data_IF_822923320426
#
_entry.id   IF_822923320426
#
_cell.length_a   1.000
_cell.length_b   1.000
_cell.length_c   1.000
_cell.angle_alpha   90.00
_cell.angle_beta   90.00
_cell.angle_gamma   90.00
#
_symmetry.space_group_name_H-M   'P 1'
#
loop_
_entity.id
_entity.type
_entity.pdbx_description
1 polymer ?
#
# COMPACT_ATOMS: atom_id res chain seq x y z
N UNK A 1 17.79 -4.04 -19.57
CA UNK A 1 17.01 -4.78 -18.55
C UNK A 1 15.91 -3.83 -17.48
N UNK A 2 15.36 -4.39 -18.49
CA UNK A 2 13.81 -3.46 -17.36
C UNK A 2 13.71 -4.35 -16.28
N UNK A 3 14.30 -4.21 -15.46
CA UNK A 3 14.40 -4.78 -14.16
C UNK A 3 11.94 -4.80 -13.37
N UNK A 4 11.51 -5.72 -12.81
CA UNK A 4 10.63 -5.77 -12.55
C UNK A 4 10.31 -4.50 -11.61
N UNK A 5 9.37 -3.95 -11.59
CA UNK A 5 9.09 -2.99 -10.82
C UNK A 5 8.20 -3.40 -9.55
N UNK A 6 9.01 -3.54 -8.20
CA UNK A 6 9.19 -4.01 -7.26
C UNK A 6 8.56 -3.26 -5.76
N UNK A 7 7.48 -3.21 -5.33
CA UNK A 7 7.38 -2.44 -3.77
C UNK A 7 7.39 -3.75 -2.89
N UNK A 8 8.16 -3.34 -1.39
CA UNK A 8 7.92 -4.02 -0.70
C UNK A 8 7.57 -2.90 1.01
N UNK A 9 6.72 -3.36 1.50
CA UNK A 9 6.16 -2.34 2.46
C UNK A 9 6.27 -3.50 3.65
N UNK A 10 6.46 -3.45 4.60
CA UNK A 10 6.54 -4.07 6.09
C UNK A 10 5.79 -3.07 7.42
N UNK A 11 5.45 -4.07 8.36
CA UNK A 11 4.43 -3.07 9.28
C UNK A 11 5.04 -4.06 10.76
N UNK A 12 5.51 -3.41 11.41
CA UNK A 12 5.82 -3.69 13.00
C UNK A 12 5.16 -2.80 14.09
N UNK A 13 3.79 -3.11 14.45
CA UNK A 13 3.47 -2.12 15.39
C UNK A 13 4.13 -2.50 16.83
N UNK A 14 5.18 -3.49 17.29
CA UNK A 14 6.08 -3.80 18.13
C UNK A 14 6.92 -2.81 18.33
N UNK A 15 6.99 -2.25 17.51
CA UNK A 15 8.85 -1.52 17.69
C UNK A 15 7.79 0.03 16.86
N UNK A 16 6.25 0.43 16.66
CA UNK A 16 6.13 1.64 15.84
C UNK A 16 6.88 2.15 14.60
N UNK A 17 6.93 0.81 13.95
CA UNK A 17 7.69 1.20 12.77
C UNK A 17 6.81 0.24 11.57
N UNK A 18 6.84 1.27 10.34
CA UNK A 18 6.41 0.46 9.27
C UNK A 18 7.40 1.29 7.87
N UNK A 19 7.08 0.75 7.06
CA UNK A 19 8.60 1.43 5.85
C UNK A 19 8.09 0.77 4.62
N UNK A 20 8.31 1.13 3.49
CA UNK A 20 8.08 0.73 2.25
C UNK A 20 9.61 1.04 1.58
N UNK A 21 9.81 -0.01 0.66
CA UNK A 21 11.48 -0.23 -0.22
C UNK A 21 10.87 -0.40 -1.17
N UNK A 22 11.40 0.59 -2.58
CA UNK A 22 10.95 -0.05 -3.52
C UNK A 22 12.81 0.72 -4.68
N UNK A 23 12.84 0.30 -5.82
CA UNK A 23 13.69 0.90 -6.62
C UNK A 23 14.26 2.18 -7.24
N UNK A 24 15.36 2.38 -6.30
CA UNK A 24 15.56 3.94 -6.37
C UNK A 24 15.07 4.34 -4.88
N UNK A 25 14.41 4.33 -3.90
CA UNK A 25 14.37 4.91 -2.15
C UNK A 25 13.49 3.81 -1.19
N UNK A 26 13.26 4.66 -0.34
CA UNK A 26 12.46 3.81 0.90
C UNK A 26 12.50 4.78 1.77
N UNK A 27 11.46 4.29 2.08
CA UNK A 27 10.74 5.28 3.17
C UNK A 27 10.17 4.29 4.55
N UNK A 28 10.80 5.05 6.20
CA UNK A 28 10.28 4.79 7.46
C UNK A 28 9.17 5.55 7.65
N UNK A 29 8.82 5.13 8.58
CA UNK A 29 7.56 5.76 9.25
C UNK A 29 7.84 5.59 10.90
N UNK A 30 8.47 6.35 11.74
CA UNK A 30 8.74 5.76 12.89
C UNK A 30 7.97 6.92 14.09
N UNK A 31 7.18 6.21 14.81
CA UNK A 31 6.16 7.32 15.92
C UNK A 31 6.01 8.29 15.34
N UNK A 32 5.69 7.79 13.79
CA UNK A 32 4.20 8.92 13.05
C UNK A 32 5.29 10.02 12.48
N UNK A 33 6.65 9.65 12.37
CA UNK A 33 7.59 10.67 11.64
C UNK A 33 8.03 10.00 10.65
N UNK A 34 8.17 10.40 9.19
CA UNK A 34 8.55 9.85 8.04
C UNK A 34 10.03 10.22 7.76
N UNK A 35 11.10 9.17 7.14
CA UNK A 35 11.97 9.55 6.68
C UNK A 35 12.73 8.66 6.21
N UNK A 36 13.35 9.45 4.82
CA UNK A 36 14.38 8.71 3.79
C UNK A 36 15.67 7.99 4.86
N UNK A 37 15.67 6.94 4.53
CA UNK A 37 16.95 6.24 5.09
C UNK A 37 18.20 6.79 4.13
N UNK A 38 19.33 6.76 4.33
CA UNK A 38 20.87 7.59 3.55
C UNK A 38 20.86 5.60 3.00
N UNK A 39 20.99 5.55 1.54
CA UNK A 39 22.25 4.55 1.16
C UNK A 39 21.57 4.21 -0.03
N UNK A 40 22.24 3.05 -0.62
CA UNK A 40 22.04 2.77 -1.88
C UNK A 40 20.35 1.50 -1.91
N UNK A 41 19.61 1.24 -2.07
CA UNK A 41 18.57 0.17 -2.55
C UNK A 41 19.10 -0.39 -2.95
N UNK A 42 19.19 -1.87 -2.39
CA UNK A 42 19.04 -3.28 -3.26
C UNK A 42 18.04 -3.92 -3.10
N UNK A 43 17.00 -4.20 -4.46
CA UNK A 43 15.72 -5.26 -3.79
C UNK A 43 16.10 -6.52 -4.93
N UNK A 44 16.44 -7.46 -4.76
CA UNK A 44 16.28 -8.71 -5.53
C UNK A 44 16.03 -9.71 -5.07
N UNK A 45 15.59 -10.71 -6.08
CA UNK A 45 14.58 -12.08 -5.38
C UNK A 45 15.71 -12.69 -4.84
N UNK A 46 14.59 -13.48 -4.07
CA UNK A 46 15.45 -14.29 -2.75
C UNK A 46 14.62 -15.49 -2.64
N UNK A 47 14.96 -16.84 -3.21
CA UNK A 47 13.69 -17.80 -2.95
C UNK A 47 12.76 -17.71 -3.82
N UNK A 48 11.58 -17.96 -3.38
CA UNK A 48 10.11 -17.42 -3.73
C UNK A 48 9.85 -15.96 -2.93
N UNK A 49 10.77 -15.37 -2.63
CA UNK A 49 10.35 -14.12 -2.08
C UNK A 49 11.56 -13.18 -2.57
N UNK A 50 11.45 -11.80 -1.90
CA UNK A 50 12.46 -10.99 -2.19
C UNK A 50 13.57 -10.29 -1.50
N UNK A 51 14.45 -9.94 -1.40
CA UNK A 51 15.13 -9.54 -0.20
C UNK A 51 15.27 -7.85 -0.55
N UNK A 52 15.39 -6.98 0.54
CA UNK A 52 15.53 -5.81 0.55
C UNK A 52 16.46 -5.19 1.90
N UNK A 53 17.72 -4.34 1.19
CA UNK A 53 18.64 -3.48 1.40
C UNK A 53 18.73 -2.08 1.49
N UNK A 54 19.02 -1.44 2.62
CA UNK A 54 19.40 -0.29 2.24
C UNK A 54 20.71 0.03 3.01
N UNK A 55 21.85 -0.01 2.88
CA UNK A 55 23.25 -0.12 3.51
C UNK A 55 23.17 1.28 4.36
N UNK A 56 23.63 0.37 5.82
CA UNK A 56 23.46 0.73 7.06
C UNK A 56 21.91 1.29 7.56
N UNK A 57 20.94 0.63 6.87
CA UNK A 57 19.45 0.98 7.57
C UNK A 57 18.97 -0.08 7.56
N UNK A 58 18.95 -0.59 6.45
CA UNK A 58 17.72 -1.67 6.78
C UNK A 58 18.34 -3.64 5.92
N UNK A 59 17.50 -4.52 6.49
CA UNK A 59 17.76 -5.55 5.72
C UNK A 59 17.03 -6.48 6.38
N UNK A 60 15.77 -6.92 5.26
CA UNK A 60 14.86 -7.60 5.40
C UNK A 60 14.72 -8.73 4.11
N UNK A 61 14.14 -9.67 4.74
CA UNK A 61 13.79 -11.07 3.75
C UNK A 61 12.13 -11.04 3.95
N UNK A 62 11.40 -10.96 2.49
CA UNK A 62 9.91 -11.39 2.54
C UNK A 62 9.47 -12.52 1.66
N UNK A 63 9.25 -13.17 2.88
CA UNK A 63 8.55 -14.22 2.20
C UNK A 63 7.06 -14.73 1.86
N UNK A 64 6.22 -14.58 0.48
CA UNK A 64 4.99 -14.73 0.65
C UNK A 64 4.34 -15.86 1.60
N UNK A 65 3.28 -15.45 1.93
CA UNK A 65 1.92 -16.07 2.40
C UNK A 65 0.31 -16.16 1.67
N UNK A 66 0.58 -15.61 1.19
CA UNK A 66 -0.51 -15.80 0.00
C UNK A 66 -0.16 -15.68 -1.49
N UNK A 67 -1.11 -16.44 -2.26
CA UNK A 67 -0.67 -16.26 -4.02
C UNK A 67 -1.20 -14.77 -4.22
N UNK A 68 -0.59 -14.36 -5.58
CA UNK A 68 -0.19 -12.85 -6.19
C UNK A 68 -2.17 -12.54 -6.10
N UNK A 69 -2.54 -12.05 -5.82
CA UNK A 69 -3.69 -10.76 -5.88
C UNK A 69 -3.90 -9.90 -6.90
N UNK A 70 -4.47 -9.48 -8.17
CA UNK A 70 -4.37 -8.74 -9.19
C UNK A 70 -5.15 -7.57 -8.70
N UNK A 71 -4.59 -6.63 -8.74
CA UNK A 71 -4.76 -5.00 -8.23
C UNK A 71 -4.70 -3.97 -9.23
N UNK A 72 -5.54 -4.02 -10.12
CA UNK A 72 -5.44 -2.74 -11.43
C UNK A 72 -4.28 -2.47 -12.19
N UNK A 73 -3.38 -3.51 -12.62
CA UNK A 73 -2.10 -3.39 -13.22
C UNK A 73 -0.89 -3.57 -11.96
N UNK A 74 -0.85 -4.62 -11.03
CA UNK A 74 -0.30 -4.70 -10.20
C UNK A 74 -0.65 -6.53 -9.59
N UNK A 75 0.09 -6.91 -9.27
CA UNK A 75 0.13 -8.17 -8.44
C UNK A 75 0.50 -7.83 -6.76
N UNK A 76 -0.09 -8.06 -5.81
CA UNK A 76 -0.01 -8.01 -4.41
C UNK A 76 -0.04 -9.82 -3.88
N UNK A 77 0.92 -9.27 -2.87
CA UNK A 77 0.94 -10.69 -1.92
C UNK A 77 1.20 -10.09 -0.35
N UNK A 78 0.78 -10.93 0.37
CA UNK A 78 1.12 -10.94 1.70
C UNK A 78 2.51 -11.63 2.27
N UNK A 79 2.95 -11.10 3.05
CA UNK A 79 4.38 -11.22 3.37
C UNK A 79 4.54 -11.55 4.75
N UNK A 80 5.18 -12.51 5.29
CA UNK A 80 5.71 -12.63 6.58
C UNK A 80 7.36 -11.93 6.14
N UNK A 81 7.75 -10.55 6.91
CA UNK A 81 9.08 -10.37 7.03
C UNK A 81 9.72 -10.37 8.36
N UNK A 82 11.01 -10.88 7.62
CA UNK A 82 11.99 -11.18 9.09
C UNK A 82 12.94 -9.76 9.12
N UNK A 83 14.40 -9.73 9.45
CA UNK A 83 15.22 -8.93 9.72
C UNK A 83 15.43 -7.57 10.45
N UNK A 84 15.81 -7.01 9.74
CA UNK A 84 16.49 -5.59 10.85
C UNK A 84 16.43 -4.41 10.10
N UNK A 85 15.92 -3.54 10.77
CA UNK A 85 16.01 -1.96 10.67
C UNK A 85 16.10 -1.29 11.64
N UNK A 86 17.56 -0.57 11.12
CA UNK A 86 18.54 0.24 12.44
C UNK A 86 18.49 -1.39 14.05
N UNK A 87 18.60 -1.02 14.96
CA UNK A 87 18.79 -1.60 15.93
C UNK A 87 17.27 -2.78 16.46
N UNK A 88 16.55 -2.88 15.79
CA UNK A 88 15.24 -3.50 15.62
C UNK A 88 15.26 -4.40 14.97
N UNK A 89 15.03 -5.99 15.62
CA UNK A 89 15.17 -6.92 14.73
C UNK A 89 13.45 -7.23 14.53
N UNK A 90 13.15 -7.43 13.37
CA UNK A 90 11.69 -7.56 12.91
C UNK A 90 11.63 -9.13 12.77
N UNK A 91 10.36 -9.35 12.90
CA UNK A 91 9.51 -10.51 12.85
C UNK A 91 7.42 -10.20 12.89
N UNK A 92 7.28 -10.05 11.65
CA UNK A 92 5.81 -9.05 11.51
C UNK A 92 5.25 -9.10 9.92
N UNK A 93 4.63 -8.34 9.59
CA UNK A 93 3.20 -8.58 8.36
C UNK A 93 4.26 -7.49 7.03
N UNK A 94 3.94 -8.22 6.06
CA UNK A 94 4.26 -7.33 4.48
C UNK A 94 3.46 -7.12 3.84
N UNK A 95 3.99 -6.45 2.45
CA UNK A 95 3.02 -6.46 1.56
C UNK A 95 3.96 -6.71 0.20
N UNK A 96 4.25 -7.44 -0.74
CA UNK A 96 5.21 -7.65 -1.89
C UNK A 96 4.09 -7.10 -2.97
N UNK A 97 4.38 -5.87 -3.74
CA UNK A 97 3.77 -5.61 -4.89
C UNK A 97 4.80 -5.08 -6.85
N UNK A 98 4.52 -6.25 -7.01
CA UNK A 98 5.07 -6.11 -8.32
C UNK A 98 4.05 -5.27 -9.71
N UNK A 99 4.68 -4.42 -9.97
CA UNK A 99 3.83 -3.25 -10.76
C UNK A 99 3.98 -4.18 -12.38
N UNK A 100 2.52 -5.12 -12.97
CA UNK A 100 2.61 -5.66 -14.04
C UNK A 100 2.21 -4.81 -15.20
N UNK A 101 1.48 -3.78 -15.49
CA UNK A 101 1.09 -2.46 -15.94
C UNK A 101 1.75 -1.36 -15.44
N UNK A 102 2.70 -0.60 -16.12
CA UNK A 102 2.38 1.19 -15.31
C UNK A 102 1.46 1.99 -15.56
N UNK A 103 0.89 2.56 -14.84
CA UNK A 103 -0.08 3.76 -15.17
C UNK A 103 0.03 4.60 -16.06
N UNK A 104 -0.94 4.53 -16.92
CA UNK A 104 -1.06 5.65 -18.23
C UNK A 104 -1.36 7.03 -17.49
N UNK A 105 -0.26 7.76 -16.73
CA UNK A 105 -0.84 8.94 -16.39
C UNK A 105 -1.82 10.15 -16.96
N UNK A 106 -1.50 9.82 -18.20
CA UNK A 106 -2.84 11.10 -19.16
C UNK A 106 -3.91 10.83 -19.26
N UNK A 107 -4.06 9.83 -18.40
CA UNK A 107 -5.52 8.80 -18.74
C UNK A 107 -5.92 8.93 -16.85
N UNK A 108 -5.10 9.47 -15.74
CA UNK A 108 -5.92 9.40 -14.47
C UNK A 108 -5.78 10.78 -13.71
N UNK A 109 -6.57 10.80 -12.73
CA UNK A 109 -6.34 12.02 -12.14
C UNK A 109 -5.65 11.48 -10.84
N UNK A 110 -5.90 10.26 -10.24
CA UNK A 110 -5.51 9.90 -9.03
C UNK A 110 -5.25 8.29 -9.18
N UNK A 111 -4.24 7.59 -8.64
CA UNK A 111 -3.91 6.21 -8.21
C UNK A 111 -4.07 5.94 -7.04
N UNK A 112 -4.82 5.15 -6.04
CA UNK A 112 -4.66 4.96 -4.63
C UNK A 112 -4.35 3.33 -4.68
N UNK A 113 -3.37 3.07 -3.92
CA UNK A 113 -3.26 1.29 -3.34
C UNK A 113 -3.42 1.61 -1.80
N UNK A 114 -3.75 0.23 -1.36
CA UNK A 114 -3.87 0.69 0.57
C UNK A 114 -3.96 -0.82 0.27
N UNK A 115 -2.83 -1.41 1.50
CA UNK A 115 -3.12 -2.23 2.59
C UNK A 115 -3.66 -2.78 3.58
N UNK A 116 -4.40 -3.81 4.53
CA UNK A 116 -4.58 -3.50 5.97
C UNK A 116 -4.36 -4.90 6.40
N UNK A 117 -3.23 -4.86 7.30
CA UNK A 117 -2.70 -6.67 7.47
C UNK A 117 -3.39 -6.88 9.25
N UNK A 118 -4.51 -7.71 9.31
CA UNK A 118 -4.38 -7.67 10.86
C UNK A 118 -3.67 -9.21 11.34
N UNK A 119 -3.73 -10.27 10.86
CA UNK A 119 -2.48 -11.27 10.63
C UNK A 119 -2.47 -11.94 9.31
N UNK A 120 -1.76 -13.22 9.23
CA UNK A 120 -0.97 -13.96 8.29
C UNK A 120 -2.43 -14.45 7.22
N UNK A 121 -3.58 -14.55 7.95
CA UNK A 121 -4.73 -14.80 7.41
C UNK A 121 -5.68 -13.96 6.82
N UNK A 122 -5.58 -12.79 7.76
CA UNK A 122 -7.02 -11.58 7.56
C UNK A 122 -6.11 -10.64 6.83
N UNK A 123 -6.64 -10.12 5.53
CA UNK A 123 -5.85 -8.51 5.28
C UNK A 123 -6.78 -8.03 4.07
N UNK A 124 -6.85 -7.06 3.68
CA UNK A 124 -7.60 -6.28 2.87
C UNK A 124 -6.28 -5.65 1.73
N UNK A 125 -6.42 -5.67 0.78
CA UNK A 125 -5.72 -4.67 -0.58
C UNK A 125 -6.76 -4.42 -1.51
N UNK A 126 -6.53 -3.16 -1.95
CA UNK A 126 -7.02 -2.62 -2.75
C UNK A 126 -6.59 -1.49 -3.63
N UNK A 127 -7.17 -1.18 -4.70
CA UNK A 127 -6.64 -0.69 -5.62
C UNK A 127 -7.86 0.50 -6.48
N UNK A 128 -7.52 1.64 -6.26
CA UNK A 128 -8.65 2.39 -6.69
C UNK A 128 -7.88 3.48 -7.59
N UNK A 129 -8.19 3.53 -8.87
CA UNK A 129 -7.74 4.16 -10.20
C UNK A 129 -9.29 5.23 -10.37
N UNK A 130 -9.24 6.62 -10.54
CA UNK A 130 -9.73 7.63 -10.82
C UNK A 130 -9.44 8.08 -12.26
N UNK A 131 -9.80 7.91 -13.26
CA UNK A 131 -9.88 7.99 -14.50
C UNK A 131 -10.28 9.46 -15.12
N UNK A 132 -9.12 10.00 -16.50
CA UNK A 132 -9.27 11.76 -15.95
C UNK A 132 -10.23 12.34 -16.39
N UNK A 133 -10.97 13.27 -16.31
CA UNK A 133 -11.97 14.09 -15.81
C UNK A 133 -13.41 13.10 -15.32
N UNK A 134 -12.71 12.43 -14.42
CA UNK A 134 -13.89 11.95 -13.61
C UNK A 134 -14.62 12.47 -12.58
N UNK A 135 -15.98 12.70 -12.74
CA UNK A 135 -16.84 13.47 -11.89
C UNK A 135 -17.18 13.49 -10.30
N UNK A 136 -16.75 11.69 -10.17
CA UNK A 136 -16.95 12.09 -8.76
C UNK A 136 -16.46 10.24 -8.42
N UNK A 137 -16.84 9.74 -7.65
CA UNK A 137 -16.64 8.84 -6.56
C UNK A 137 -16.69 7.27 -7.45
N UNK A 138 -18.02 7.48 -8.11
CA UNK A 138 -19.20 6.44 -8.65
C UNK A 138 -18.38 6.50 -9.98
N UNK A 139 -17.17 6.91 -10.67
CA UNK A 139 -16.79 6.79 -11.88
C UNK A 139 -15.39 6.48 -11.66
N UNK A 140 -15.00 5.76 -10.49
CA UNK A 140 -13.68 5.47 -9.82
C UNK A 140 -13.87 3.90 -10.06
N UNK A 141 -12.43 3.06 -11.06
CA UNK A 141 -12.64 1.76 -11.13
C UNK A 141 -11.30 1.41 -9.58
N UNK A 142 -12.67 0.62 -8.75
CA UNK A 142 -12.19 0.01 -8.05
C UNK A 142 -12.12 -1.72 -7.92
N UNK A 143 -10.60 -2.15 -7.46
CA UNK A 143 -10.41 -3.60 -7.08
C UNK A 143 -9.94 -3.76 -5.39
N UNK A 144 -10.37 -4.78 -4.79
CA UNK A 144 -10.03 -5.23 -3.54
C UNK A 144 -10.45 -6.65 -3.73
N UNK A 145 -9.52 -7.01 -2.90
CA UNK A 145 -9.46 -8.10 -2.29
C UNK A 145 -9.37 -8.22 -0.56
N UNK A 146 -10.27 -9.30 -0.03
CA UNK A 146 -10.35 -9.55 1.22
C UNK A 146 -9.98 -11.21 1.64
N UNK A 147 -8.36 -11.04 2.16
CA UNK A 147 -8.34 -12.56 2.56
C UNK A 147 -8.72 -12.40 3.94
N UNK A 148 -9.59 -13.87 3.93
CA UNK A 148 -10.22 -14.04 5.73
C UNK A 148 -10.01 -15.58 5.41
N UNK A 149 -9.78 -15.86 6.69
CA UNK A 149 -8.92 -17.38 7.04
C UNK A 149 -8.26 -17.99 5.92
N UNK A 150 -7.09 -16.96 5.56
CA UNK A 150 -6.45 -17.02 4.76
C UNK A 150 -6.66 -17.38 3.16
N UNK A 151 -8.16 -17.45 2.57
CA UNK A 151 -9.04 -17.48 1.87
C UNK A 151 -8.79 -16.50 0.95
N UNK A 152 -8.27 -15.44 -0.18
CA UNK A 152 -8.77 -14.60 -0.52
C UNK A 152 -10.03 -14.40 -1.60
N UNK A 153 -10.94 -13.49 -1.01
CA UNK A 153 -12.10 -13.27 -1.49
C UNK A 153 -11.96 -12.05 -2.57
N UNK A 154 -12.64 -12.09 -3.47
CA UNK A 154 -12.19 -11.20 -4.73
C UNK A 154 -14.09 -10.37 -4.10
N UNK A 155 -13.58 -8.78 -3.69
CA UNK A 155 -14.43 -8.22 -3.50
C UNK A 155 -15.70 -7.44 -4.87
N UNK A 156 -16.96 -7.88 -4.64
CA UNK A 156 -18.26 -7.36 -5.57
C UNK A 156 -17.71 -5.80 -5.89
N UNK A 157 -18.18 -5.46 -5.07
CA UNK A 157 -18.03 -3.89 -5.08
C UNK A 157 -17.19 -3.09 -4.05
N UNK A 158 -16.25 -1.88 -3.82
CA UNK A 158 -15.49 -1.37 -3.18
C UNK A 158 -15.58 -0.07 -3.17
N UNK A 159 -16.04 0.39 -1.77
CA UNK A 159 -16.16 2.15 -2.12
C UNK A 159 -15.35 2.27 -1.11
N UNK A 160 -14.32 3.46 -1.63
CA UNK A 160 -13.44 4.15 -0.63
C UNK A 160 -13.82 5.64 -0.68
N UNK A 161 -13.92 6.15 1.01
CA UNK A 161 -14.08 6.97 1.38
C UNK A 161 -12.65 8.12 1.92
N UNK A 162 -12.12 8.87 2.00
CA UNK A 162 -10.78 9.44 2.41
C UNK A 162 -10.67 11.03 3.07
N UNK A 163 -10.77 11.29 3.83
CA UNK A 163 -10.68 12.45 4.69
C UNK A 163 -9.35 12.88 4.43
N UNK A 164 -9.09 13.54 3.84
CA UNK A 164 -7.69 14.97 3.63
C UNK A 164 -7.44 15.74 4.63
N UNK A 165 -6.08 16.10 4.78
CA UNK A 165 -5.21 16.92 6.19
C UNK A 165 -5.90 18.32 4.86
N UNK A 166 -5.25 19.54 4.94
CA UNK A 166 -5.15 20.75 4.39
C UNK A 166 -3.92 21.11 3.84
N UNK A 167 -2.92 19.59 3.63
CA UNK A 167 -1.57 19.46 2.64
C UNK A 167 -2.54 18.45 1.60
N UNK A 168 -3.76 17.77 1.42
CA UNK A 168 -3.91 17.07 0.78
C UNK A 168 -3.92 15.32 1.19
N UNK A 169 -2.70 15.39 2.02
CA UNK A 169 -2.46 14.31 2.40
C UNK A 169 -4.03 13.56 3.44
N UNK A 170 -3.20 11.98 3.34
CA UNK A 170 -4.80 11.63 3.87
C UNK A 170 -4.37 11.74 5.64
N UNK A 171 -5.94 11.83 6.04
CA UNK A 171 -5.82 11.90 7.17
C UNK A 171 -6.44 10.30 7.92
N UNK A 172 -7.79 10.00 7.44
CA UNK A 172 -8.42 8.99 7.99
C UNK A 172 -8.99 8.41 5.97
N UNK A 173 -9.46 7.24 6.44
CA UNK A 173 -10.19 6.61 4.90
C UNK A 173 -11.50 5.39 6.10
N UNK A 174 -12.28 5.27 5.24
CA UNK A 174 -13.67 4.35 4.95
C UNK A 174 -13.36 3.74 4.06
N UNK A 175 -13.36 2.11 4.18
CA UNK A 175 -14.09 1.12 3.15
C UNK A 175 -15.27 0.37 3.51
N UNK A 176 -16.17 0.36 2.34
CA UNK A 176 -17.64 -0.24 2.50
C UNK A 176 -17.10 -1.32 1.20
N UNK A 177 -16.62 -2.91 1.42
CA UNK A 177 -16.50 -3.68 0.87
C UNK A 177 -17.99 -5.07 0.66
N UNK A 178 -18.72 -5.20 -0.39
CA UNK A 178 -19.50 -6.18 -0.83
C UNK A 178 -19.11 -7.35 -1.11
N UNK A 179 -18.89 -8.50 -0.40
CA UNK A 179 -18.53 -9.92 -0.91
C UNK A 179 -19.97 -10.34 -1.79
N UNK A 180 -19.85 -11.56 -2.57
CA UNK A 180 -19.96 -12.52 -3.30
C UNK A 180 -21.33 -13.05 -2.22
N UNK A 181 -22.60 -12.92 -2.75
CA UNK A 181 -23.78 -12.98 -1.81
C UNK A 181 -24.22 -12.48 -0.50
N UNK A 182 -23.37 -11.19 -0.24
CA UNK A 182 -23.70 -10.36 0.92
C UNK A 182 -24.54 -9.23 0.27
N UNK A 183 -25.71 -9.13 0.70
CA UNK A 183 -26.38 -8.04 0.75
C UNK A 183 -25.83 -6.85 1.82
N UNK A 184 -24.87 -6.84 3.00
CA UNK A 184 -24.69 -6.02 3.42
C UNK A 184 -22.94 -5.71 3.29
N UNK A 185 -22.26 -4.81 3.39
CA UNK A 185 -20.62 -4.50 3.07
C UNK A 185 -20.02 -4.56 4.30
N UNK A 186 -18.85 -5.48 4.04
CA UNK A 186 -17.98 -5.35 5.71
C UNK A 186 -17.57 -3.89 5.28
N UNK A 187 -17.03 -3.88 6.95
CA UNK A 187 -16.68 -2.31 6.65
C UNK A 187 -14.96 -2.11 7.56
N UNK A 188 -14.32 -1.36 7.17
CA UNK A 188 -12.94 -0.98 7.30
C UNK A 188 -12.95 0.40 7.59
N UNK A 189 -12.64 0.78 9.24
CA UNK A 189 -11.82 2.32 9.45
C UNK A 189 -10.13 2.52 9.24
N UNK A 190 -9.26 3.50 8.66
CA UNK A 190 -8.17 3.58 8.72
C UNK A 190 -8.23 4.90 9.24
N UNK A 191 -6.81 5.53 9.95
CA UNK A 191 -6.48 6.60 10.27
C UNK A 191 -4.64 6.55 10.32
N UNK A 192 -4.13 8.01 9.55
CA UNK A 192 -3.00 7.93 9.34
C UNK A 192 -2.12 8.14 10.13
N UNK A 193 -0.94 7.19 10.41
CA UNK A 193 0.29 7.08 11.80
C UNK A 193 0.75 8.15 11.52
N UNK A 194 1.38 8.34 10.28
CA UNK A 194 2.22 9.48 9.76
C UNK A 194 2.41 9.23 8.43
N UNK A 195 2.64 10.22 7.65
CA UNK A 195 2.90 10.67 6.23
C UNK A 195 3.84 11.42 5.26
N UNK A 196 4.10 11.35 4.39
CA UNK A 196 4.88 12.48 3.66
C UNK A 196 4.55 12.54 2.40
N UNK A 197 4.47 13.88 1.66
CA UNK A 197 4.46 13.77 0.21
C UNK A 197 5.82 14.05 -0.21
N UNK A 198 6.03 13.51 -1.71
CA UNK A 198 7.31 13.24 -2.64
C UNK A 198 6.17 13.47 -4.04
N UNK A 199 7.02 14.70 -4.26
CA UNK A 199 6.52 15.21 -5.99
C UNK A 199 7.82 14.76 -6.87
N UNK A 200 7.41 14.56 -7.91
CA UNK A 200 7.89 13.84 -8.61
C UNK A 200 7.83 14.44 -9.99
N UNK A 201 9.10 14.51 -11.07
CA UNK A 201 9.49 15.29 -12.09
C UNK A 201 8.68 15.30 -13.02
N UNK A 202 7.59 15.01 -13.04
CA UNK A 202 6.59 14.61 -14.19
C UNK A 202 4.90 14.95 -13.67
N UNK A 203 5.69 15.96 -12.43
CA UNK A 203 3.88 16.58 -12.45
C UNK A 203 2.69 15.54 -11.36
N UNK A 204 3.60 14.36 -10.78
CA UNK A 204 2.87 13.90 -9.72
C UNK A 204 3.51 14.02 -8.45
N UNK A 205 2.34 14.23 -7.83
CA UNK A 205 2.61 13.69 -5.94
C UNK A 205 2.33 13.02 -5.58
N UNK A 206 2.64 11.99 -4.84
CA UNK A 206 2.66 10.88 -3.97
C UNK A 206 2.43 10.81 -2.79
N UNK A 207 1.61 11.22 -1.96
CA UNK A 207 1.29 11.10 -1.17
C UNK A 207 0.95 10.08 -0.23
N UNK A 208 1.86 9.26 0.86
CA UNK A 208 2.17 8.16 1.21
C UNK A 208 2.03 8.37 2.71
N UNK A 209 1.16 7.16 3.46
CA UNK A 209 0.87 7.57 4.92
C UNK A 209 1.15 5.71 5.21
N UNK A 210 1.10 5.42 6.79
CA UNK A 210 1.92 4.62 7.33
C UNK A 210 -0.21 4.33 8.12
N UNK A 211 -0.93 3.63 8.28
CA UNK A 211 -2.25 3.36 8.29
C UNK A 211 -2.31 2.17 9.55
N UNK A 212 -2.87 2.73 10.47
CA UNK A 212 -3.68 1.53 11.40
C UNK A 212 -5.26 1.73 11.03
N UNK A 213 -6.07 0.13 10.88
CA UNK A 213 -6.86 0.11 10.01
C UNK A 213 -7.46 -0.57 11.48
N UNK A 214 -9.01 -0.38 11.14
CA UNK A 214 -9.78 -1.37 12.15
C UNK A 214 -10.91 -1.90 11.14
N UNK A 215 -11.69 -3.07 11.62
CA UNK A 215 -12.84 -3.95 11.20
C UNK A 215 -12.69 -5.33 11.92
N UNK A 216 -14.48 -5.36 12.12
CA UNK A 216 -14.48 -6.25 13.00
C UNK A 216 -14.21 -6.43 14.59
N UNK A 217 -13.76 -5.22 14.83
CA UNK A 217 -13.53 -4.93 16.57
C UNK A 217 -12.03 -5.54 16.42
N UNK A 218 -11.22 -5.57 15.21
CA UNK A 218 -9.91 -6.25 15.13
C UNK A 218 -9.24 -4.68 14.61
N UNK A 219 -7.78 -4.47 15.19
CA UNK A 219 -6.83 -3.82 14.89
C UNK A 219 -5.59 -4.32 13.80
N UNK A 220 -5.73 -3.48 12.68
CA UNK A 220 -4.15 -3.95 11.64
C UNK A 220 -3.49 -3.01 11.22
N UNK A 221 -2.79 -3.08 10.89
CA UNK A 221 -1.56 -2.01 9.96
C UNK A 221 -1.42 -2.28 8.27
N UNK A 222 -1.10 -1.13 7.99
CA UNK A 222 -1.08 -0.87 6.05
C UNK A 222 -0.27 0.34 6.01
N UNK A 223 -0.77 0.10 4.91
CA UNK A 223 -0.04 1.89 3.62
C UNK A 223 -1.07 2.06 3.18
N UNK A 224 -1.73 2.81 3.11
CA UNK A 224 -2.13 3.80 1.82
C UNK A 224 -0.99 5.27 1.16
N UNK A 225 -1.07 4.66 -0.22
CA UNK A 225 -0.85 5.54 -1.12
C UNK A 225 -1.60 6.09 -2.18
N UNK A 226 -1.38 7.31 -2.27
CA UNK A 226 -2.02 8.54 -3.50
C UNK A 226 -1.52 8.86 -3.99
N UNK A 227 -1.33 8.59 -5.43
CA UNK A 227 -0.62 9.36 -6.20
C UNK A 227 -1.90 10.22 -6.65
N UNK A 228 -1.44 11.56 -7.28
CA UNK A 228 -1.91 12.70 -7.97
C UNK A 228 -1.10 13.18 -9.24
N UNK A 229 -2.38 13.36 -10.39
CA UNK A 229 -1.86 13.83 -11.42
C UNK A 229 -1.70 15.19 -11.15
N UNK A 230 -1.09 15.99 -10.92
CA UNK A 230 -1.14 17.63 -10.86
C UNK A 230 -1.35 18.53 -12.16
N UNK A 231 -1.25 17.90 -13.09
CA UNK A 231 -1.82 18.50 -14.20
C UNK A 231 -3.46 18.49 -14.34
N UNK A 232 -3.96 20.16 -14.90
CA UNK A 232 -5.27 19.92 -15.46
C UNK A 232 -4.81 19.69 -16.55
N UNK A 233 -6.76 18.65 -16.32
CA UNK A 233 -7.07 17.90 -17.71
C UNK A 233 -7.02 18.93 -19.16
N UNK A 234 -6.38 18.66 -20.46
CA UNK A 234 -6.71 19.78 -21.61
C UNK A 234 -8.08 19.76 -21.74
N UNK A 235 -8.22 21.14 -21.68
CA UNK A 235 -10.39 22.17 -22.10
C UNK A 235 -10.22 21.41 -23.58
#
# INVERSE_FOLDING_TARGET
MTGRAIALAFFDPRHELQGTVRAGGALLFEQGRASSPPGEVDVHPAGEGYRAIVDGSLELSFSPLSPPLELGGSRTQVCGVAGRVKDATLDCLGTLVETTAAPVWAELDALRSLSGLWDADTALLASVRRPRGARGHGEELATAWLVHDGVPVLVEETRLSTVYDASGRQRSAGLELWLPEEDLPRRASGRALGGTSLELESGLVVNVAAFEWRMDGREGQGLYELTLHDEPAAA
#
